data_IF_833712515339
#
_entry.id   IF_833712515339
#
_cell.length_a   1.000
_cell.length_b   1.000
_cell.length_c   1.000
_cell.angle_alpha   90.00
_cell.angle_beta   90.00
_cell.angle_gamma   90.00
#
_symmetry.space_group_name_H-M   'P 1'
#
loop_
_entity.id
_entity.type
_entity.pdbx_description
1 polymer ?
#
# COMPACT_ATOMS: atom_id res chain seq x y z
N UNK A 1 -13.08 -16.00 -18.08
CA UNK A 1 -12.85 -16.23 -17.03
C UNK A 1 -12.60 -17.27 -16.24
N UNK A 2 -11.98 -16.88 -14.85
CA UNK A 2 -10.76 -18.22 -14.38
C UNK A 2 -11.93 -18.72 -13.07
N UNK A 3 -12.67 -19.81 -13.43
CA UNK A 3 -13.58 -20.34 -12.04
C UNK A 3 -12.93 -20.62 -10.63
N UNK A 4 -12.56 -20.28 -10.00
CA UNK A 4 -11.60 -21.03 -8.58
C UNK A 4 -12.64 -20.29 -7.49
N UNK A 5 -11.73 -20.59 -5.63
CA UNK A 5 -11.96 -20.22 -4.90
C UNK A 5 -11.60 -18.68 -4.91
N UNK A 6 -11.71 -17.98 -4.60
CA UNK A 6 -11.41 -17.04 -4.49
C UNK A 6 -11.19 -16.08 -3.05
N UNK A 7 -10.08 -15.90 -2.13
CA UNK A 7 -9.44 -15.63 -0.98
C UNK A 7 -10.36 -14.15 -0.53
N UNK A 8 -10.49 -14.20 0.43
CA UNK A 8 -11.25 -12.75 1.10
C UNK A 8 -11.11 -11.48 0.47
N UNK A 9 -9.57 -11.48 0.79
CA UNK A 9 -8.87 -10.45 0.49
C UNK A 9 -9.17 -9.69 -1.46
N UNK A 10 -8.88 -11.33 -1.96
CA UNK A 10 -8.77 -10.86 -3.44
C UNK A 10 -10.22 -10.48 -4.00
N UNK A 11 -11.20 -10.80 -3.09
CA UNK A 11 -12.74 -10.68 -3.45
C UNK A 11 -13.29 -9.60 -3.31
N UNK A 12 -12.45 -8.99 -1.78
CA UNK A 12 -12.72 -7.29 -1.65
C UNK A 12 -12.08 -6.81 -2.59
N UNK A 13 -10.86 -6.94 -2.72
CA UNK A 13 -10.14 -5.72 -3.48
C UNK A 13 -10.91 -6.05 -4.76
N UNK A 14 -11.05 -6.75 -5.64
CA UNK A 14 -11.30 -7.25 -6.71
C UNK A 14 -9.86 -7.41 -7.47
N UNK A 15 -9.11 -7.89 -7.21
CA UNK A 15 -7.58 -7.90 -8.02
C UNK A 15 -7.06 -9.42 -7.16
N UNK A 16 -6.35 -10.05 -8.27
CA UNK A 16 -5.49 -11.13 -8.08
C UNK A 16 -4.39 -11.23 -8.57
N UNK A 17 -3.38 -11.53 -7.91
CA UNK A 17 -2.06 -11.68 -8.48
C UNK A 17 -1.33 -12.76 -8.33
N UNK A 18 -1.75 -13.74 -7.62
CA UNK A 18 -1.47 -14.92 -7.70
C UNK A 18 -2.68 -16.37 -7.53
N UNK A 19 -2.39 -17.16 -8.98
CA UNK A 19 -3.06 -18.75 -9.06
C UNK A 19 -2.67 -19.37 -8.88
N UNK A 20 -3.22 -20.11 -7.87
CA UNK A 20 -2.62 -21.87 -7.42
C UNK A 20 -3.55 -22.98 -8.28
N UNK A 21 -3.28 -23.85 -8.35
CA UNK A 21 -4.12 -24.94 -8.83
C UNK A 21 -3.60 -26.18 -7.82
N UNK A 22 -4.84 -27.08 -7.66
CA UNK A 22 -4.38 -28.63 -7.26
C UNK A 22 -5.59 -29.37 -7.58
N UNK A 23 -5.14 -30.30 -8.18
CA UNK A 23 -5.99 -31.24 -8.92
C UNK A 23 -6.73 -30.83 -9.72
N UNK A 24 -8.20 -30.09 -9.61
CA UNK A 24 -9.03 -29.36 -10.27
C UNK A 24 -9.60 -28.29 -9.69
N UNK A 25 -8.91 -27.78 -8.20
CA UNK A 25 -9.22 -26.64 -7.77
C UNK A 25 -8.59 -25.87 -8.31
N UNK A 26 -8.91 -24.27 -8.57
CA UNK A 26 -7.86 -23.67 -8.66
C UNK A 26 -8.78 -22.20 -7.42
N UNK A 27 -7.32 -21.75 -6.89
CA UNK A 27 -7.52 -20.82 -5.82
C UNK A 27 -6.95 -19.63 -6.82
N UNK A 28 -7.73 -18.08 -6.07
CA UNK A 28 -7.33 -17.15 -6.17
C UNK A 28 -6.71 -16.38 -5.48
N UNK A 29 -5.63 -15.54 -5.34
CA UNK A 29 -5.05 -14.57 -4.02
C UNK A 29 -4.83 -13.51 -4.50
N UNK A 30 -4.41 -12.63 -3.63
CA UNK A 30 -3.56 -11.53 -3.92
C UNK A 30 -2.00 -11.65 -2.56
N UNK A 31 -1.27 -11.17 -3.00
CA UNK A 31 -0.32 -11.30 -2.00
C UNK A 31 0.64 -9.69 -2.22
N UNK A 32 0.14 -8.72 -2.40
CA UNK A 32 0.69 -7.40 -2.05
C UNK A 32 0.58 -6.80 -1.22
N UNK A 33 -0.34 -7.00 -0.65
CA UNK A 33 -1.01 -6.26 0.99
C UNK A 33 0.01 -7.15 1.89
N UNK A 34 0.29 -8.17 1.81
CA UNK A 34 0.92 -8.96 2.79
C UNK A 34 2.44 -8.74 2.64
N UNK A 35 2.84 -8.68 1.86
CA UNK A 35 4.25 -8.35 1.09
C UNK A 35 4.73 -7.11 1.73
N UNK A 36 3.93 -6.39 1.24
CA UNK A 36 3.77 -4.73 2.23
C UNK A 36 3.87 -4.52 3.40
N UNK A 37 3.11 -5.21 3.79
CA UNK A 37 2.55 -5.35 6.11
C UNK A 37 4.19 -5.59 5.96
N UNK A 38 4.78 -7.30 5.79
CA UNK A 38 6.19 -8.14 5.83
C UNK A 38 7.07 -6.91 6.41
N UNK A 39 7.23 -6.51 4.86
CA UNK A 39 8.70 -5.70 4.54
C UNK A 39 8.31 -4.35 5.46
N UNK A 40 7.38 -3.49 5.61
CA UNK A 40 7.49 -2.39 6.64
C UNK A 40 7.18 -2.75 8.14
N UNK A 41 6.67 -3.91 8.32
CA UNK A 41 7.04 -4.44 9.82
C UNK A 41 8.15 -5.08 10.26
N UNK A 42 8.81 -5.78 9.63
CA UNK A 42 9.75 -6.69 10.25
C UNK A 42 10.96 -6.25 9.52
N UNK A 43 11.22 -5.42 8.35
CA UNK A 43 12.52 -4.89 7.71
C UNK A 43 12.43 -3.78 8.47
N UNK A 44 11.24 -3.21 8.27
CA UNK A 44 11.55 -1.78 8.86
C UNK A 44 11.26 -0.86 9.53
N UNK A 45 10.88 -2.20 10.92
CA UNK A 45 10.21 -1.90 12.27
C UNK A 45 9.13 -0.89 12.26
N UNK A 46 8.59 -0.39 11.68
CA UNK A 46 7.48 0.29 11.74
C UNK A 46 5.94 -0.14 12.63
N UNK A 47 5.67 0.42 13.46
CA UNK A 47 4.41 0.24 13.85
C UNK A 47 2.81 0.61 13.48
N UNK A 48 2.00 0.09 12.93
CA UNK A 48 0.99 0.46 12.72
C UNK A 48 -0.65 1.27 13.60
N UNK A 49 0.11 1.23 14.68
CA UNK A 49 -1.29 1.32 16.21
C UNK A 49 -0.49 2.57 16.51
N UNK A 50 -1.87 3.60 16.29
CA UNK A 50 -1.88 5.10 16.85
C UNK A 50 -1.85 5.76 15.88
N UNK A 51 -1.14 5.68 14.64
CA UNK A 51 -0.78 6.28 13.37
C UNK A 51 -1.63 6.34 12.39
N UNK A 52 -1.33 8.27 12.26
CA UNK A 52 -1.85 8.93 10.83
C UNK A 52 -1.22 8.53 9.42
N UNK A 53 -2.05 7.71 8.53
CA UNK A 53 -1.49 7.26 7.17
C UNK A 53 -2.11 7.73 5.96
N UNK A 54 -0.67 8.48 5.47
CA UNK A 54 -1.30 9.04 4.13
C UNK A 54 -1.55 7.97 2.74
N UNK A 55 -2.14 7.99 2.22
CA UNK A 55 -2.51 7.15 0.89
C UNK A 55 -1.96 8.11 -0.20
N UNK A 56 -1.46 7.76 -1.46
CA UNK A 56 -1.30 8.99 -2.37
C UNK A 56 -1.42 8.01 -3.63
N UNK A 57 -2.47 8.33 -4.02
CA UNK A 57 -3.09 7.28 -5.11
C UNK A 57 -4.25 6.27 -4.75
N UNK A 58 -5.14 6.40 -5.26
CA UNK A 58 -6.62 5.30 -5.47
C UNK A 58 -6.41 4.62 -6.34
N UNK A 59 -5.52 3.75 -6.77
CA UNK A 59 -5.74 2.61 -7.96
C UNK A 59 -5.67 1.42 -6.89
N UNK A 60 -5.43 0.21 -8.09
CA UNK A 60 -5.70 -1.28 -7.62
C UNK A 60 -4.77 -1.55 -6.76
N UNK A 61 -3.31 -0.84 -6.63
CA UNK A 61 -2.51 -1.08 -5.97
C UNK A 61 -2.70 -0.73 -4.24
N UNK A 62 -3.19 0.30 -4.14
CA UNK A 62 -3.61 1.23 -3.06
C UNK A 62 -4.27 0.51 -2.69
N UNK A 63 -5.43 0.10 -3.37
CA UNK A 63 -6.61 -0.61 -2.67
C UNK A 63 -5.89 -2.08 -1.88
N UNK A 64 -5.07 -2.74 -2.56
CA UNK A 64 -4.78 -4.09 -1.88
C UNK A 64 -3.94 -3.48 -0.71
N UNK A 65 -3.09 -2.40 -0.75
CA UNK A 65 -2.36 -2.74 0.28
C UNK A 65 -3.02 -1.76 1.66
N UNK A 66 -4.41 -1.11 1.00
CA UNK A 66 -4.86 -0.29 2.26
C UNK A 66 -5.88 -1.86 3.07
N UNK A 67 -6.53 -2.46 2.39
CA UNK A 67 -7.23 -3.75 2.80
C UNK A 67 -6.29 -3.91 3.92
N UNK A 68 -5.00 -4.58 3.96
CA UNK A 68 -3.70 -5.15 5.04
C UNK A 68 -3.82 -3.69 6.05
N UNK A 69 -3.44 -2.60 5.66
CA UNK A 69 -2.93 -1.17 6.95
C UNK A 69 -3.96 -1.03 7.33
N UNK A 70 -5.60 -1.47 6.87
CA UNK A 70 -6.71 -1.30 7.62
C UNK A 70 -7.02 -2.15 8.95
N UNK A 71 -6.22 -3.47 8.81
CA UNK A 71 -6.28 -4.41 9.60
C UNK A 71 -5.35 -4.19 10.75
N UNK A 72 -4.20 -3.28 10.57
CA UNK A 72 -3.58 -3.02 11.57
C UNK A 72 -3.35 -2.20 12.50
N UNK A 73 -5.06 -1.76 12.24
CA UNK A 73 -5.64 -0.39 13.30
C UNK A 73 -5.13 1.39 13.80
N UNK A 74 -4.58 1.38 12.26
CA UNK A 74 -4.08 3.02 12.72
C UNK A 74 -5.27 3.67 13.44
N UNK A 75 -4.44 4.77 13.67
CA UNK A 75 -5.63 6.07 14.16
C UNK A 75 -6.50 6.32 12.95
N UNK A 76 -5.79 7.43 11.98
CA UNK A 76 -6.60 7.47 10.73
C UNK A 76 -5.79 6.95 9.65
N UNK A 77 -6.16 6.82 8.53
CA UNK A 77 -5.88 7.08 6.87
C UNK A 77 -6.92 7.74 6.85
N UNK A 78 -5.71 9.15 5.24
CA UNK A 78 -6.10 9.84 4.43
C UNK A 78 -5.88 9.47 2.96
N UNK A 79 -6.42 9.73 2.07
CA UNK A 79 -6.30 9.35 0.66
C UNK A 79 -5.94 10.34 0.30
N UNK A 80 -5.25 10.96 -0.52
CA UNK A 80 -4.78 11.78 -1.28
C UNK A 80 -4.67 11.75 -3.12
N UNK A 81 -5.35 12.27 -4.02
CA UNK A 81 -5.44 11.31 -5.23
C UNK A 81 -6.02 12.53 -6.32
N UNK A 82 -5.12 12.71 -7.17
CA UNK A 82 -5.62 13.73 -8.17
C UNK A 82 -7.26 13.72 -9.05
N UNK A 83 -7.40 12.88 -8.82
CA UNK A 83 -8.94 12.61 -9.66
C UNK A 83 -10.03 12.01 -8.17
N UNK A 84 -10.75 13.01 -7.18
CA UNK A 84 -11.10 12.86 -6.36
C UNK A 84 -12.47 12.11 -5.96
N UNK A 85 -12.94 11.92 -7.15
CA UNK A 85 -13.87 10.60 -7.10
C UNK A 85 -13.53 9.09 -6.84
N UNK A 86 -12.30 9.10 -7.64
CA UNK A 86 -11.23 8.23 -7.07
C UNK A 86 -10.76 7.64 -5.30
N UNK A 87 -10.24 8.62 -4.92
CA UNK A 87 -10.51 8.56 -3.16
C UNK A 87 -11.48 8.52 -2.78
N UNK A 88 -12.78 8.99 -2.83
CA UNK A 88 -13.88 8.71 -2.56
C UNK A 88 -14.42 7.12 -2.69
N UNK A 89 -13.99 6.98 -4.04
CA UNK A 89 -14.89 5.41 -3.92
C UNK A 89 -14.42 4.50 -3.10
N UNK A 90 -12.74 5.03 -2.82
CA UNK A 90 -12.10 4.17 -1.53
C UNK A 90 -12.76 4.39 -0.27
N UNK A 91 -12.54 5.50 -0.04
CA UNK A 91 -13.03 6.23 1.63
C UNK A 91 -14.82 5.45 1.52
N UNK A 92 -15.07 5.30 0.64
CA UNK A 92 -16.85 4.72 0.70
C UNK A 92 -16.55 3.23 0.87
N UNK A 93 -15.77 2.66 0.33
CA UNK A 93 -15.67 1.11 0.77
C UNK A 93 -14.55 0.93 1.65
N UNK A 94 -13.85 1.63 2.36
CA UNK A 94 -13.32 1.46 3.52
C UNK A 94 -13.46 1.92 5.06
N UNK A 95 -14.70 2.87 4.81
CA UNK A 95 -15.45 3.27 6.06
C UNK A 95 -15.67 2.61 7.39
N UNK A 96 -16.16 1.53 6.94
CA UNK A 96 -16.71 0.71 7.46
C UNK A 96 -15.75 -0.38 8.79
N UNK A 97 -14.35 -0.34 7.80
CA UNK A 97 -13.36 -0.89 8.37
C UNK A 97 -11.87 -0.30 9.29
N UNK A 98 -12.21 1.07 8.70
CA UNK A 98 -11.19 1.72 9.35
C UNK A 98 -11.81 3.41 9.39
N UNK A 99 -11.17 4.48 10.05
CA UNK A 99 -11.20 5.78 9.71
C UNK A 99 -10.80 6.46 8.80
N UNK A 100 -11.45 6.63 7.97
CA UNK A 100 -10.45 6.69 6.74
C UNK A 100 -11.44 8.19 6.27
N UNK A 101 -10.60 9.21 5.22
CA UNK A 101 -11.18 10.48 5.01
C UNK A 101 -10.09 10.87 3.30
N UNK A 102 -10.89 11.97 3.12
CA UNK A 102 -10.14 12.91 2.17
C UNK A 102 -9.02 13.82 2.80
N UNK A 103 -7.61 13.92 1.88
CA UNK A 103 -6.10 14.47 2.60
C UNK A 103 -6.43 15.78 2.72
N UNK A 104 -7.66 16.32 1.91
CA UNK A 104 -7.94 17.62 1.55
C UNK A 104 -8.56 18.32 3.09
N UNK A 105 -9.11 16.92 4.23
CA UNK A 105 -9.99 17.53 4.98
C UNK A 105 -9.27 17.04 6.25
N UNK A 106 -7.50 16.60 6.23
CA UNK A 106 -7.07 16.14 7.44
C UNK A 106 -6.14 17.54 7.70
N UNK A 107 -6.58 17.84 9.03
CA UNK A 107 -5.36 18.82 9.48
C UNK A 107 -4.31 17.93 10.66
N UNK A 108 -3.85 16.56 10.27
CA UNK A 108 -2.77 16.11 11.34
C UNK A 108 -2.05 16.08 10.51
N UNK A 109 -0.49 15.59 11.31
CA UNK A 109 0.48 15.38 10.87
C UNK A 109 0.53 13.64 10.51
N UNK A 110 0.94 13.06 9.28
CA UNK A 110 1.17 12.03 8.97
C UNK A 110 2.83 11.39 9.42
N UNK A 111 2.53 9.84 10.10
CA UNK A 111 3.78 9.05 10.64
C UNK A 111 3.94 7.96 9.19
N UNK A 112 3.31 7.88 8.21
CA UNK A 112 3.36 6.53 7.23
C UNK A 112 2.76 7.80 5.96
N UNK A 113 3.88 7.66 4.69
CA UNK A 113 3.12 8.12 3.64
C UNK A 113 3.45 7.15 2.75
N UNK A 114 2.65 6.77 2.38
CA UNK A 114 2.97 5.84 0.85
C UNK A 114 2.13 6.13 -0.27
N UNK A 115 3.39 6.14 -1.31
CA UNK A 115 3.03 6.47 -2.15
C UNK A 115 2.15 5.30 -3.64
N UNK A 116 1.23 5.28 -3.61
CA UNK A 116 0.79 4.15 -4.48
C UNK A 116 0.36 4.60 -5.73
N UNK A 117 0.84 6.27 -6.67
CA UNK A 117 0.59 6.79 -8.03
C UNK A 117 1.17 6.79 -8.93
N UNK A 118 1.36 6.55 -10.04
CA UNK A 118 2.10 6.67 -11.06
C UNK A 118 3.03 7.91 -10.97
N UNK A 119 2.54 9.43 -10.44
CA UNK A 119 3.43 10.30 -10.18
C UNK A 119 4.98 10.13 -9.64
N UNK A 120 5.09 10.71 -10.71
CA UNK A 120 7.08 10.65 -10.49
C UNK A 120 7.98 9.37 -11.02
N UNK A 121 7.19 8.65 -11.97
CA UNK A 121 7.79 7.78 -12.74
C UNK A 121 8.90 8.00 -13.86
N UNK A 122 8.55 9.46 -14.02
CA UNK A 122 9.29 10.35 -15.41
C UNK A 122 8.92 11.54 -15.01
N UNK A 123 10.14 12.55 -14.88
CA UNK A 123 10.20 13.82 -14.22
C UNK A 123 10.28 14.03 -12.16
N UNK A 124 9.93 15.19 -12.01
CA UNK A 124 9.76 15.15 -10.94
C UNK A 124 8.45 14.60 -10.00
N UNK A 125 8.63 14.70 -8.65
CA UNK A 125 7.60 14.30 -7.84
C UNK A 125 7.03 15.81 -7.15
N UNK A 126 5.83 15.72 -7.36
CA UNK A 126 5.36 17.05 -6.74
C UNK A 126 3.67 16.75 -6.17
N UNK A 127 3.49 16.73 -4.72
CA UNK A 127 2.43 16.23 -4.14
C UNK A 127 1.28 17.40 -4.70
N UNK A 128 -0.21 16.85 -4.73
CA UNK A 128 -1.42 17.72 -5.46
C UNK A 128 -1.70 18.79 -4.00
N UNK A 129 -1.14 18.83 -2.90
CA UNK A 129 -1.25 19.34 -1.82
C UNK A 129 -0.08 19.65 -0.89
N UNK A 130 0.04 20.56 0.26
CA UNK A 130 1.00 20.35 1.36
C UNK A 130 1.14 19.24 2.47
N UNK A 131 2.03 18.12 2.58
CA UNK A 131 1.81 17.45 3.18
C UNK A 131 2.63 17.79 4.58
N UNK A 132 2.02 17.62 5.75
CA UNK A 132 2.43 17.72 7.25
C UNK A 132 2.65 16.73 7.77
N UNK A 133 4.42 16.30 8.52
CA UNK A 133 4.51 14.72 8.73
C UNK A 133 5.11 15.12 9.90
N UNK A 134 4.90 14.26 10.96
CA UNK A 134 5.57 14.01 12.18
C UNK A 134 7.31 13.83 12.17
N UNK A 135 7.96 14.43 12.89
CA UNK A 135 9.65 14.44 13.16
C UNK A 135 10.11 12.82 12.31
N UNK A 136 9.47 12.02 12.64
CA UNK A 136 9.96 10.40 12.60
C UNK A 136 9.59 10.03 11.36
N UNK A 137 8.24 10.82 10.74
CA UNK A 137 7.63 10.22 9.31
C UNK A 137 8.62 8.83 8.72
N UNK A 138 7.88 7.96 8.34
CA UNK A 138 7.89 7.28 7.32
C UNK A 138 7.41 7.37 5.86
N UNK A 139 8.29 7.29 4.90
CA UNK A 139 7.83 7.44 3.19
C UNK A 139 8.22 5.66 2.59
N UNK A 140 7.37 5.60 1.97
CA UNK A 140 7.46 4.53 1.36
C UNK A 140 6.39 4.39 0.15
N UNK A 141 7.73 4.27 -1.20
CA UNK A 141 7.34 4.22 -2.66
C UNK A 141 7.20 2.76 -2.53
N UNK A 142 5.54 2.52 -3.49
CA UNK A 142 5.34 0.97 -4.35
C UNK A 142 6.22 1.48 -5.21
N UNK A 143 6.83 2.35 -6.19
CA UNK A 143 7.34 2.02 -7.56
C UNK A 143 8.78 2.00 -7.09
N UNK A 144 9.54 1.11 -7.85
CA UNK A 144 10.80 0.81 -7.51
C UNK A 144 11.63 0.76 -8.77
N UNK A 145 13.22 1.39 -8.82
CA UNK A 145 14.04 1.85 -9.97
C UNK A 145 15.32 1.36 -9.56
N UNK A 146 16.30 0.92 -10.10
CA UNK A 146 17.73 0.78 -10.07
C UNK A 146 18.41 2.05 -9.73
N UNK A 147 17.61 3.01 -9.70
CA UNK A 147 17.74 4.52 -9.38
C UNK A 147 16.92 5.24 -8.37
N UNK A 148 17.04 6.07 -7.65
CA UNK A 148 16.12 6.82 -6.46
C UNK A 148 14.91 6.94 -7.34
N UNK A 149 13.83 7.03 -6.90
CA UNK A 149 12.62 7.28 -7.38
C UNK A 149 12.23 8.77 -7.25
N UNK A 150 11.80 9.19 -8.07
CA UNK A 150 11.33 10.82 -7.77
C UNK A 150 10.45 11.79 -6.13
N UNK A 151 9.91 10.01 -5.71
CA UNK A 151 9.01 10.53 -4.56
C UNK A 151 10.23 9.91 -3.72
N UNK A 152 11.25 9.13 -3.25
CA UNK A 152 12.08 8.64 -2.54
C UNK A 152 12.95 10.37 -2.87
N UNK A 153 13.18 10.82 -3.76
CA UNK A 153 14.00 12.28 -3.88
C UNK A 153 13.44 12.75 -3.00
N UNK A 154 12.51 13.21 -2.93
CA UNK A 154 11.44 14.12 -2.56
C UNK A 154 11.33 14.07 -1.10
N UNK A 155 11.05 12.71 -1.14
CA UNK A 155 10.89 12.62 0.58
C UNK A 155 12.40 12.43 1.37
N UNK A 156 13.62 12.60 0.90
CA UNK A 156 14.86 12.65 1.57
C UNK A 156 14.87 14.00 2.06
N UNK A 157 14.61 14.46 1.56
CA UNK A 157 14.81 15.94 2.40
C UNK A 157 13.67 16.04 3.44
N UNK A 158 13.42 15.36 3.88
CA UNK A 158 12.47 14.80 4.67
C UNK A 158 12.41 14.29 5.76
N UNK A 159 12.53 13.44 5.51
CA UNK A 159 13.31 12.16 6.55
C UNK A 159 14.20 11.41 6.06
N UNK A 160 14.87 10.77 7.21
CA UNK A 160 15.62 9.56 6.78
C UNK A 160 14.84 7.99 6.59
N UNK A 161 13.80 8.09 6.49
CA UNK A 161 13.31 6.84 6.72
C UNK A 161 12.55 6.84 5.64
N UNK A 162 13.35 6.64 4.67
CA UNK A 162 12.74 6.33 2.98
C UNK A 162 12.95 4.93 2.33
N UNK A 163 12.16 4.28 2.10
CA UNK A 163 12.06 2.91 1.44
C UNK A 163 11.57 3.29 -0.18
N UNK A 164 11.60 2.36 -1.26
CA UNK A 164 11.27 2.16 -2.37
C UNK A 164 10.27 0.54 -2.29
N UNK A 165 9.80 0.26 -3.20
CA UNK A 165 8.68 -1.18 -3.26
C UNK A 165 9.68 -2.13 -3.95
N UNK A 166 10.89 -2.20 -3.21
CA UNK A 166 11.94 -3.57 -3.71
C UNK A 166 11.51 -4.51 -2.11
N UNK A 167 11.12 -3.93 -0.92
CA UNK A 167 11.24 -5.36 -0.51
C UNK A 167 9.40 -5.78 -0.39
N UNK A 168 8.68 -5.03 -0.29
CA UNK A 168 7.39 -5.42 -1.08
C UNK A 168 7.49 -6.44 -1.87
N UNK A 169 8.27 -6.09 -3.15
CA UNK A 169 8.04 -6.86 -4.33
C UNK A 169 8.75 -8.23 -4.03
N UNK A 170 9.63 -8.29 -3.27
CA UNK A 170 10.25 -9.73 -2.67
C UNK A 170 9.60 -10.48 -1.80
N UNK A 171 9.08 -9.90 -1.09
CA UNK A 171 7.97 -10.31 0.20
C UNK A 171 6.61 -10.94 -0.41
N UNK A 172 5.79 -10.47 -1.28
CA UNK A 172 4.99 -10.70 -2.25
C UNK A 172 5.04 -11.71 -2.86
N UNK A 173 6.43 -12.24 -3.58
CA UNK A 173 6.92 -12.82 -3.98
C UNK A 173 7.34 -14.40 -3.68
N UNK A 174 7.52 -13.89 -2.25
CA UNK A 174 7.73 -15.47 -1.09
C UNK A 174 6.34 -15.69 -0.84
N UNK A 175 5.46 -14.85 -0.49
CA UNK A 175 4.53 -15.51 -0.06
C UNK A 175 3.44 -16.12 -1.19
N UNK A 176 3.45 -16.08 -2.40
CA UNK A 176 3.08 -16.37 -3.64
C UNK A 176 3.73 -17.68 -3.90
N UNK A 177 4.90 -18.19 -3.55
CA UNK A 177 6.10 -18.69 -3.57
C UNK A 177 5.17 -19.86 -2.61
N UNK A 178 4.85 -19.18 -1.34
CA UNK A 178 4.69 -20.45 -0.27
C UNK A 178 3.34 -20.78 -0.31
N UNK A 179 2.25 -20.17 -0.89
CA UNK A 179 1.07 -20.41 -1.65
C UNK A 179 1.31 -21.87 -2.71
N UNK A 180 2.17 -21.31 -3.13
CA UNK A 180 2.76 -22.27 -4.51
C UNK A 180 3.19 -23.96 -3.67
N UNK A 181 4.20 -23.81 -3.30
CA UNK A 181 4.90 -24.86 -2.32
C UNK A 181 4.96 -25.32 -1.33
N UNK A 182 3.87 -24.25 -0.42
CA UNK A 182 4.29 -24.66 1.08
C UNK A 182 5.42 -24.46 1.71
N UNK A 183 6.02 -24.20 0.91
CA UNK A 183 7.55 -23.84 2.05
C UNK A 183 8.02 -22.24 1.91
N UNK A 184 8.40 -21.03 2.89
CA UNK A 184 8.21 -20.01 2.65
C UNK A 184 9.81 -20.11 2.29
N UNK A 185 10.66 -18.92 1.49
CA UNK A 185 12.33 -18.96 0.96
C UNK A 185 13.11 -18.14 1.77
#
# INVERSE_FOLDING_TARGET
EIDGDISNEARFINAVNTIAKDNKNVYLHSTDGIGFITDIKKDKSFNFVDTNILFIGAGASAESILYKVAQEKPRHISIMNRTEEKADRLIRKFSNISSIDNAKESSCNFDLIINCSSAGLTGDFEPVQEICVTKNAFFYDLNYSLVETPFCKWASEKSDKVFDGIGMLVHQAAHSFNIWFKVFP
#
